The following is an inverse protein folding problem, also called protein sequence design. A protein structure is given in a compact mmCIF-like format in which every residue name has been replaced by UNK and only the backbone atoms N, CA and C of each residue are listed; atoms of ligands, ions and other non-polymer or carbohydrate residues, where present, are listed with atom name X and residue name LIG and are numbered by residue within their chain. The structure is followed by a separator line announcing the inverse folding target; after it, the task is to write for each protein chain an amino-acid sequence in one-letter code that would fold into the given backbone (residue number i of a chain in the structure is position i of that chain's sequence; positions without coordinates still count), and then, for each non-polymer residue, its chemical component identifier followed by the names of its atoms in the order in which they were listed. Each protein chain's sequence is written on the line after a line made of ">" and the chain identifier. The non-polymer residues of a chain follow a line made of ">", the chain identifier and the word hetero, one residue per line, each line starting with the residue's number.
data_IF_306273252833
#
_entry.id   IF_306273252833
#
_cell.length_a   1.000
_cell.length_b   1.000
_cell.length_c   1.000
_cell.angle_alpha   90.00
_cell.angle_beta   90.00
_cell.angle_gamma   90.00
#
_symmetry.space_group_name_H-M   'P 1'
#
loop_
_entity.id
_entity.type
_entity.pdbx_description
1 polymer ?
#
# COMPACT_ATOMS: atom_id res chain seq x y z
N UNK A 1 0.36 23.89 3.87
CA UNK A 1 1.04 22.32 4.48
C UNK A 1 0.66 21.81 3.30
N UNK A 2 1.40 20.57 3.35
CA UNK A 2 1.22 19.29 2.18
C UNK A 2 0.13 18.63 3.29
N UNK A 3 -0.49 18.30 2.88
CA UNK A 3 -1.53 17.58 3.38
C UNK A 3 -1.84 16.27 2.44
N UNK A 4 -1.79 14.67 3.62
CA UNK A 4 -1.68 13.35 2.73
C UNK A 4 -3.18 12.68 2.89
N UNK A 5 -3.27 11.96 2.25
CA UNK A 5 -4.33 10.86 2.68
C UNK A 5 -4.05 9.65 2.19
N UNK A 6 -4.31 8.35 3.33
CA UNK A 6 -4.42 7.01 3.35
C UNK A 6 -5.30 6.58 2.00
N UNK A 7 -4.90 6.10 1.41
CA UNK A 7 -5.88 4.99 0.45
C UNK A 7 -6.20 3.64 0.81
N UNK A 8 -5.26 3.89 2.03
CA UNK A 8 -6.47 2.77 2.66
C UNK A 8 -7.83 2.86 3.52
N UNK A 9 -8.49 3.87 3.41
CA UNK A 9 -10.15 4.26 3.74
C UNK A 9 -10.52 3.92 2.18
N UNK A 10 -10.13 3.80 1.18
CA UNK A 10 -10.43 3.42 0.00
C UNK A 10 -10.66 1.90 -0.36
N UNK A 11 -11.08 0.93 0.03
CA UNK A 11 -10.98 -0.65 0.17
C UNK A 11 -12.01 -1.35 -0.90
N UNK A 12 -13.18 -0.73 -1.22
CA UNK A 12 -13.94 -0.47 -2.32
C UNK A 12 -13.50 0.03 -3.65
N UNK A 13 -12.20 0.44 -3.66
CA UNK A 13 -11.87 1.25 -4.77
C UNK A 13 -10.79 0.83 -5.58
N UNK A 14 -10.62 0.70 -6.70
CA UNK A 14 -9.15 0.60 -7.28
C UNK A 14 -8.42 1.45 -6.68
N UNK A 15 -6.79 1.76 -6.82
CA UNK A 15 -5.90 2.77 -6.69
C UNK A 15 -5.89 3.41 -7.47
N UNK A 16 -6.17 3.68 -8.93
CA UNK A 16 -6.28 4.51 -9.60
C UNK A 16 -7.97 5.63 -8.99
N UNK A 17 -9.05 4.79 -8.82
CA UNK A 17 -10.18 5.82 -8.31
C UNK A 17 -9.90 6.36 -6.73
N UNK A 18 -8.99 5.85 -6.14
CA UNK A 18 -8.90 6.43 -4.64
C UNK A 18 -7.45 7.67 -4.67
N UNK A 19 -6.99 7.43 -5.83
CA UNK A 19 -6.04 8.66 -6.30
C UNK A 19 -6.60 9.80 -6.91
N UNK A 20 -7.77 9.48 -7.46
CA UNK A 20 -8.38 10.55 -8.63
C UNK A 20 -9.83 11.08 -7.31
N UNK A 21 -10.16 10.26 -6.53
CA UNK A 21 -10.98 10.87 -5.12
C UNK A 21 -10.01 11.94 -4.44
N UNK A 22 -9.33 11.40 -4.00
CA UNK A 22 -8.07 12.13 -2.81
C UNK A 22 -7.41 13.60 -3.43
N UNK A 23 -7.00 13.33 -4.98
CA UNK A 23 -6.37 14.39 -5.52
C UNK A 23 -7.76 15.46 -5.61
N UNK A 24 -8.68 15.39 -6.54
CA UNK A 24 -10.25 15.89 -6.45
C UNK A 24 -10.47 16.81 -4.81
N UNK A 25 -10.20 15.51 -3.65
CA UNK A 25 -10.47 16.69 -2.60
C UNK A 25 -9.37 17.77 -2.10
N UNK A 26 -8.18 17.76 -3.11
CA UNK A 26 -7.21 18.88 -2.58
C UNK A 26 -6.33 18.70 -1.72
N UNK A 27 -5.92 17.11 -1.71
CA UNK A 27 -4.64 16.67 -1.30
C UNK A 27 -3.79 16.80 -2.41
N UNK A 28 -2.62 16.85 -1.30
CA UNK A 28 -0.97 17.02 -2.53
C UNK A 28 -0.32 15.55 -2.12
N UNK A 29 -0.91 14.70 -0.95
CA UNK A 29 -0.48 13.73 -0.31
C UNK A 29 -0.92 12.30 -0.48
N UNK A 30 -0.14 11.30 -0.54
CA UNK A 30 -1.30 9.77 -0.65
C UNK A 30 0.00 8.57 0.44
N UNK A 31 -0.95 8.09 1.18
CA UNK A 31 -0.16 7.07 1.97
C UNK A 31 -0.82 5.85 0.92
N UNK A 32 -0.02 5.06 0.07
CA UNK A 32 -0.14 4.07 -0.68
C UNK A 32 -0.46 2.47 0.22
N UNK A 33 -1.21 2.05 0.47
CA UNK A 33 -1.91 0.97 1.31
C UNK A 33 -1.12 -0.41 0.84
N UNK A 34 -0.08 -1.04 1.13
CA UNK A 34 0.74 -2.09 0.59
C UNK A 34 0.01 -3.18 0.53
N UNK A 35 -1.27 -3.48 0.28
CA UNK A 35 -1.73 -4.45 0.03
C UNK A 35 -3.51 -4.48 -0.88
N UNK A 36 -4.36 -5.73 -0.87
CA UNK A 36 -5.13 -5.54 -1.72
C UNK A 36 -6.01 -4.40 -1.27
N UNK A 37 -7.08 -3.96 -2.02
CA UNK A 37 -6.80 -3.84 -3.89
C UNK A 37 -5.85 -2.88 -4.60
N UNK A 38 -4.69 -2.03 -3.39
CA UNK A 38 -4.11 -1.25 -4.26
C UNK A 38 -2.56 -1.61 -4.27
N UNK A 39 -1.89 -2.12 -3.36
CA UNK A 39 -0.80 -2.13 -3.67
C UNK A 39 0.07 -3.49 -3.11
N UNK A 40 -0.34 -4.86 -3.47
CA UNK A 40 -0.09 -5.72 -3.10
C UNK A 40 1.28 -5.88 -3.67
N UNK A 41 2.22 -6.13 -2.46
CA UNK A 41 3.59 -6.23 -3.38
C UNK A 41 4.54 -7.71 -3.28
N UNK A 42 3.68 -8.45 -3.13
CA UNK A 42 4.19 -9.88 -3.35
C UNK A 42 3.79 -10.54 -5.01
N UNK A 43 3.18 -9.79 -6.25
CA UNK A 43 2.63 -10.18 -7.07
C UNK A 43 2.82 -8.54 -7.83
N UNK A 44 3.44 -7.74 -7.42
CA UNK A 44 3.25 -6.28 -7.77
C UNK A 44 4.33 -6.72 -9.16
N UNK A 45 3.39 -6.21 -10.80
CA UNK A 45 4.21 -6.37 -12.12
C UNK A 45 4.52 -4.96 -12.07
N UNK A 46 5.52 -4.76 -12.97
CA UNK A 46 6.26 -3.64 -13.50
C UNK A 46 5.19 -2.46 -14.27
N UNK A 47 4.08 -3.34 -15.30
CA UNK A 47 3.30 -2.82 -15.46
C UNK A 47 2.13 -1.60 -14.65
N UNK A 48 2.08 -2.50 -13.04
CA UNK A 48 0.84 -2.24 -12.33
C UNK A 48 1.94 -0.60 -11.73
N UNK A 49 2.86 -1.02 -11.15
CA UNK A 49 3.70 -0.23 -10.61
C UNK A 49 3.80 1.30 -11.54
N UNK A 50 3.97 1.14 -12.80
CA UNK A 50 4.11 2.41 -13.86
C UNK A 50 2.61 3.26 -13.70
N UNK A 51 1.57 2.01 -13.53
CA UNK A 51 0.09 2.35 -13.42
C UNK A 51 -0.36 3.21 -12.29
N UNK A 52 0.36 3.12 -11.33
CA UNK A 52 0.46 4.14 -9.66
C UNK A 52 1.24 5.03 -10.25
N UNK A 53 2.08 5.08 -10.87
CA UNK A 53 3.14 6.74 -10.88
C UNK A 53 1.96 7.18 -11.86
N UNK A 54 1.57 6.13 -12.95
CA UNK A 54 0.53 7.36 -13.87
C UNK A 54 -0.72 8.19 -13.49
N UNK A 55 -1.09 7.17 -12.31
CA UNK A 55 -2.34 7.41 -11.38
C UNK A 55 -2.01 8.75 -10.48
N UNK A 56 -0.51 8.67 -9.68
CA UNK A 56 -0.37 9.86 -9.13
C UNK A 56 -0.08 11.05 -9.98
N UNK A 57 0.82 10.90 -11.13
CA UNK A 57 1.19 12.13 -11.92
C UNK A 57 -0.19 12.85 -12.28
N UNK A 58 -1.15 12.10 -13.02
CA UNK A 58 -2.56 12.52 -13.69
C UNK A 58 -3.35 13.44 -12.42
N UNK A 59 -2.93 13.11 -10.81
CA UNK A 59 -3.76 13.85 -10.10
C UNK A 59 -2.86 14.55 -9.05
N UNK A 60 -1.68 15.01 -9.92
CA UNK A 60 -0.72 15.86 -8.43
C UNK A 60 -0.69 15.42 -7.64
N UNK A 61 -0.70 13.61 -7.52
CA UNK A 61 -0.38 13.73 -5.85
C UNK A 61 1.55 13.11 -5.42
N UNK A 62 1.62 13.86 -4.33
CA UNK A 62 2.85 12.94 -4.31
C UNK A 62 2.64 11.76 -3.04
N UNK A 63 3.79 10.54 -3.00
CA UNK A 63 4.11 9.66 -2.21
C UNK A 63 4.06 10.29 -0.58
N UNK A 64 3.44 9.96 0.63
CA UNK A 64 3.48 10.21 1.57
C UNK A 64 4.55 9.46 2.90
N UNK A 65 4.19 7.80 1.84
CA UNK A 65 4.92 6.82 2.63
C UNK A 65 4.06 5.85 2.04
N UNK A 66 4.80 4.51 1.92
CA UNK A 66 4.07 3.40 1.61
C UNK A 66 3.31 2.33 3.20
N UNK A 67 2.26 2.52 3.19
CA UNK A 67 1.82 1.45 4.54
C UNK A 67 2.01 0.02 4.35
N UNK A 68 2.69 -0.64 4.93
CA UNK A 68 2.93 -1.80 5.48
C UNK A 68 2.54 -2.86 6.57
N UNK A 69 1.23 -2.15 6.64
CA UNK A 69 0.61 -2.43 8.40
C UNK A 69 -0.14 -3.56 7.79
N UNK A 70 -0.77 -3.28 6.61
CA UNK A 70 -2.07 -4.45 6.16
C UNK A 70 -1.56 -5.83 5.37
N UNK A 71 -2.59 -6.64 6.06
CA UNK A 71 -2.38 -8.52 5.40
C UNK A 71 -3.48 -8.86 5.26
N UNK A 72 -4.32 -7.72 4.54
CA UNK A 72 -5.88 -8.82 4.18
C UNK A 72 -5.39 -9.76 3.17
N UNK A 73 -4.34 -9.25 2.40
CA UNK A 73 -4.12 -10.80 1.44
C UNK A 73 -4.13 -11.85 1.82
N UNK A 74 -3.63 -11.88 2.95
CA UNK A 74 -2.87 -13.25 3.83
C UNK A 74 -4.21 -13.69 4.42
N UNK A 75 -5.53 -13.08 4.58
CA UNK A 75 -6.94 -13.71 4.50
C UNK A 75 -7.32 -14.85 5.90
N UNK A 76 -5.87 -14.38 7.30
CA UNK A 76 -6.04 -15.15 8.55
C UNK A 76 -7.32 -15.04 8.90
N UNK A 77 -8.10 -15.98 9.40
CA UNK A 77 -9.30 -16.29 10.49
C UNK A 77 -9.05 -15.28 11.63
N UNK A 78 -7.68 -15.75 12.40
CA UNK A 78 -8.07 -14.63 13.33
C UNK A 78 -7.84 -13.48 13.74
N UNK A 79 -7.78 -12.75 12.29
CA UNK A 79 -7.20 -11.33 12.13
C UNK A 79 -7.11 -11.02 10.98
N UNK A 80 -8.32 -10.47 10.48
CA UNK A 80 -8.47 -10.32 8.75
C UNK A 80 -7.90 -8.95 8.62
N UNK A 81 -7.25 -8.01 9.51
CA UNK A 81 -6.31 -6.74 8.84
C UNK A 81 -4.96 -6.52 9.36
N UNK A 82 -4.32 -7.20 9.93
CA UNK A 82 -2.97 -7.15 10.08
C UNK A 82 -2.06 -8.20 10.44
N UNK A 83 -3.02 -9.59 10.10
CA UNK A 83 -2.19 -10.41 11.18
C UNK A 83 -1.64 -11.13 9.69
N UNK A 84 -0.42 -12.09 9.67
CA UNK A 84 0.53 -12.06 10.93
C UNK A 84 1.30 -10.87 11.62
N UNK A 85 1.63 -10.80 12.88
CA UNK A 85 2.40 -9.71 13.55
C UNK A 85 3.64 -10.29 13.68
N UNK A 86 4.82 -9.54 13.96
CA UNK A 86 6.26 -9.74 14.05
C UNK A 86 6.79 -10.79 15.15
N UNK A 87 5.39 -10.67 16.29
CA UNK A 87 5.79 -11.75 17.49
C UNK A 87 4.94 -12.91 17.53
N UNK A 88 4.82 -13.30 16.46
CA UNK A 88 4.01 -15.03 16.43
C UNK A 88 5.17 -15.83 16.97
N UNK A 89 4.40 -16.79 17.54
CA UNK A 89 4.68 -18.31 17.80
C UNK A 89 5.84 -19.02 17.06
N UNK A 90 4.57 -18.91 15.85
CA UNK A 90 5.30 -19.82 14.58
C UNK A 90 5.59 -19.04 13.86
N UNK A 91 7.31 -19.39 13.42
CA UNK A 91 8.33 -18.87 13.21
C UNK A 91 7.93 -18.90 11.27
N UNK A 92 6.76 -19.39 11.09
CA UNK A 92 6.02 -19.30 9.82
C UNK A 92 5.30 -18.01 9.22
N UNK A 93 4.97 -17.70 10.57
CA UNK A 93 3.59 -16.41 10.45
C UNK A 93 4.90 -15.30 10.44
N UNK A 94 5.78 -15.44 11.19
CA UNK A 94 6.66 -14.16 11.64
C UNK A 94 7.55 -14.00 10.22
N UNK A 95 8.21 -14.95 9.57
CA UNK A 95 8.82 -15.08 8.31
C UNK A 95 7.59 -14.27 7.07
N UNK A 96 6.42 -14.73 6.75
CA UNK A 96 5.24 -13.67 6.17
C UNK A 96 5.53 -12.49 6.55
N UNK A 97 5.36 -12.02 8.01
CA UNK A 97 5.16 -10.44 7.98
C UNK A 97 6.49 -9.88 7.46
N UNK A 98 8.07 -10.51 8.03
CA UNK A 98 9.51 -9.91 7.39
C UNK A 98 9.38 -9.60 6.17
N UNK A 99 9.13 -11.01 4.97
CA UNK A 99 8.88 -11.24 3.72
C UNK A 99 7.95 -9.71 3.24
N UNK A 100 7.01 -9.56 4.39
CA UNK A 100 6.20 -8.57 2.88
C UNK A 100 6.71 -7.11 3.92
N UNK A 101 7.19 -6.86 4.78
CA UNK A 101 7.96 -5.68 5.04
C UNK A 101 9.04 -5.34 4.32
N UNK A 102 9.99 -6.54 3.67
CA UNK A 102 11.16 -6.07 2.93
C UNK A 102 10.43 -6.20 1.92
N UNK A 103 9.52 -6.73 0.85
CA UNK A 103 8.89 -6.65 -0.20
C UNK A 103 8.14 -4.99 -0.38
N UNK A 104 7.88 -4.49 0.69
CA UNK A 104 7.36 -3.19 0.90
C UNK A 104 8.40 -2.16 0.53
N UNK A 105 9.46 -2.41 1.18
CA UNK A 105 10.59 -1.40 1.31
C UNK A 105 11.39 -1.42 -0.58
N UNK A 106 11.04 -2.72 -0.59
CA UNK A 106 11.83 -2.73 -2.28
C UNK A 106 10.86 -2.13 -3.14
N UNK A 107 9.53 -2.30 -2.88
CA UNK A 107 8.13 -1.28 -3.80
C UNK A 107 8.65 0.19 -3.96
N UNK A 108 8.94 0.67 -1.99
CA UNK A 108 8.87 1.79 -2.10
C UNK A 108 10.23 2.30 -2.65
N UNK A 109 10.99 2.08 -2.91
CA UNK A 109 12.44 2.53 -3.43
C UNK A 109 12.15 2.51 -4.86
N UNK A 110 11.02 1.30 -5.11
CA UNK A 110 11.45 1.22 -6.78
C UNK A 110 10.34 2.32 -7.38
N UNK A 111 8.67 2.46 -6.12
CA UNK A 111 8.08 3.84 -6.67
C UNK A 111 8.56 4.99 -6.26
N UNK A 112 9.50 5.12 -5.32
CA UNK A 112 10.04 6.73 -5.71
C UNK A 112 9.42 7.33 -4.24
N UNK A 113 8.78 6.52 -3.30
CA UNK A 113 8.75 6.77 -2.18
C UNK A 113 9.38 7.17 -0.87
N UNK A 114 9.69 7.99 -0.20
CA UNK A 114 10.05 8.81 0.88
C UNK A 114 10.70 7.55 1.92
#
# INVERSE_FOLDING_TARGET
>A
MKLAFSSNAYLRFSFNDAAKKIGKLGYQGIEIMADVPHAWPAFMLEEQKQGIRDSLKSNNLAISNINSFMMHAVNDSRQRYWYPSWIEPDKHYRQIRIDHTMRCLTMAKELGAP
#
